data_IF_148743177025
#
_entry.id   IF_148743177025
#
_cell.length_a   1.000
_cell.length_b   1.000
_cell.length_c   1.000
_cell.angle_alpha   90.00
_cell.angle_beta   90.00
_cell.angle_gamma   90.00
#
_symmetry.space_group_name_H-M   'P 1'
#
loop_
_entity.id
_entity.type
_entity.pdbx_description
1 polymer ?
#
# COMPACT_ATOMS: atom_id res chain seq x y z
N UNK A 1 -2.41 -2.07 67.61
CA UNK A 1 -2.39 -0.56 67.12
C UNK A 1 -3.38 -0.96 65.54
N UNK A 2 -4.11 -0.23 65.56
CA UNK A 2 -5.18 0.09 64.25
C UNK A 2 -4.71 0.41 62.83
N UNK A 3 -5.06 0.28 62.02
CA UNK A 3 -3.87 1.09 61.18
C UNK A 3 -5.13 2.09 60.37
N UNK A 4 -5.00 3.43 60.34
CA UNK A 4 -5.56 4.50 60.30
C UNK A 4 -6.54 4.52 58.67
N UNK A 5 -7.20 4.91 58.73
CA UNK A 5 -8.39 5.07 57.25
C UNK A 5 -7.37 5.65 56.17
N UNK A 6 -6.57 6.24 56.35
CA UNK A 6 -5.52 6.94 55.60
C UNK A 6 -4.75 6.11 54.75
N UNK A 7 -4.20 5.28 54.81
CA UNK A 7 -3.39 4.50 54.46
C UNK A 7 -4.06 3.25 53.47
N UNK A 8 -5.26 3.14 53.51
CA UNK A 8 -6.03 2.05 52.66
C UNK A 8 -6.25 2.98 51.13
N UNK A 9 -6.82 4.05 51.66
CA UNK A 9 -7.21 5.28 50.35
C UNK A 9 -6.33 5.34 49.33
N UNK A 10 -4.57 5.35 50.16
CA UNK A 10 -3.59 5.39 48.90
C UNK A 10 -3.31 4.54 47.91
N UNK A 11 -3.30 3.24 48.82
CA UNK A 11 -3.29 1.93 48.44
C UNK A 11 -4.41 1.71 47.01
N UNK A 12 -5.53 1.94 46.86
CA UNK A 12 -6.44 1.66 46.37
C UNK A 12 -6.13 3.26 45.03
N UNK A 13 -5.60 4.16 44.97
CA UNK A 13 -5.24 4.94 44.02
C UNK A 13 -4.22 4.66 43.22
N UNK A 14 -3.24 4.22 44.03
CA UNK A 14 -1.81 3.53 43.64
C UNK A 14 -1.81 2.40 42.22
N UNK A 15 -3.51 1.66 42.85
CA UNK A 15 -3.49 0.61 42.02
C UNK A 15 -4.26 0.97 40.75
N UNK A 16 -4.98 1.65 41.15
CA UNK A 16 -6.11 2.27 39.95
C UNK A 16 -4.93 3.49 38.89
N UNK A 17 -3.87 3.61 39.03
CA UNK A 17 -3.02 4.10 38.32
C UNK A 17 -1.95 3.12 37.58
N UNK A 18 -1.95 1.89 37.88
CA UNK A 18 -1.23 0.49 37.62
C UNK A 18 -1.98 0.51 36.28
N UNK A 19 -3.27 0.39 36.29
CA UNK A 19 -4.29 -0.03 34.93
C UNK A 19 -4.46 0.46 34.18
N UNK A 20 -3.54 1.80 33.30
CA UNK A 20 -3.46 2.42 32.82
C UNK A 20 -2.72 1.05 31.57
N UNK A 21 -3.87 0.45 30.68
CA UNK A 21 -3.41 -0.26 29.67
C UNK A 21 -2.54 0.41 28.64
N UNK A 22 -1.26 0.32 28.39
CA UNK A 22 -0.88 0.82 27.14
C UNK A 22 -1.55 0.19 26.08
N UNK A 23 -2.23 1.13 25.17
CA UNK A 23 -2.90 1.14 24.03
C UNK A 23 -2.10 0.27 23.30
N UNK A 24 -1.99 -1.04 22.35
CA UNK A 24 -1.35 -1.55 21.73
C UNK A 24 -0.90 -0.80 20.69
N UNK A 25 -0.04 -0.23 20.39
CA UNK A 25 1.01 0.43 19.33
C UNK A 25 -0.26 0.18 17.69
N UNK A 26 -1.11 1.32 17.05
CA UNK A 26 -1.80 0.97 15.80
C UNK A 26 -0.74 0.84 14.75
N UNK A 27 -0.36 -0.50 14.16
CA UNK A 27 0.14 -0.78 13.34
C UNK A 27 -0.30 -0.89 11.59
N UNK A 28 0.09 -0.37 10.56
CA UNK A 28 -0.12 -0.37 9.12
C UNK A 28 0.64 -1.49 8.61
N UNK A 29 -0.08 -2.55 8.19
CA UNK A 29 0.71 -3.83 7.36
C UNK A 29 0.37 -3.49 6.06
N UNK A 30 1.67 -2.60 5.04
CA UNK A 30 2.08 -2.39 3.95
C UNK A 30 2.03 -3.04 3.00
N UNK A 31 1.63 -3.19 1.98
CA UNK A 31 1.90 -4.00 0.49
C UNK A 31 2.06 -3.10 -0.76
N UNK A 32 3.25 -2.74 -1.27
CA UNK A 32 3.48 -2.04 -2.14
C UNK A 32 3.29 -2.90 -3.53
N UNK A 33 2.52 -2.20 -4.68
CA UNK A 33 1.84 -2.65 -5.73
C UNK A 33 3.04 -1.83 -6.67
N UNK A 34 3.53 -2.24 -7.78
CA UNK A 34 4.33 -1.65 -8.74
C UNK A 34 4.61 -2.37 -9.56
N UNK A 35 4.68 -1.89 -10.66
CA UNK A 35 5.00 -2.62 -11.92
C UNK A 35 4.38 -1.49 -13.22
N UNK A 36 3.78 -2.28 -14.59
CA UNK A 36 3.43 -1.50 -15.53
C UNK A 36 2.15 -1.56 -15.81
N UNK A 37 1.68 -1.63 -17.59
CA UNK A 37 0.21 -2.01 -17.19
C UNK A 37 -1.09 -2.87 -16.99
N UNK A 38 -0.16 -4.15 -16.62
CA UNK A 38 -0.48 -5.31 -15.73
C UNK A 38 -0.97 -4.75 -14.51
N UNK A 39 0.20 -4.14 -13.80
CA UNK A 39 -0.21 -3.49 -12.19
C UNK A 39 -0.96 -2.29 -12.28
N UNK A 40 -1.20 -1.70 -13.27
CA UNK A 40 -2.66 -0.91 -13.51
C UNK A 40 -3.57 -1.28 -13.39
N UNK A 41 -3.74 -2.55 -14.11
CA UNK A 41 -4.91 -3.02 -14.67
C UNK A 41 -5.80 -2.72 -15.44
N UNK A 42 -4.78 -2.22 -16.67
CA UNK A 42 -5.59 -1.41 -17.66
C UNK A 42 -6.37 -2.27 -18.66
N UNK A 43 -7.85 -2.08 -18.88
CA UNK A 43 -8.77 -3.34 -19.39
C UNK A 43 -9.18 -1.89 -20.14
N UNK A 44 -8.83 -2.30 -21.72
CA UNK A 44 -9.04 -1.36 -22.82
C UNK A 44 -10.70 -1.83 -23.19
N UNK A 45 -11.88 -0.61 -22.89
CA UNK A 45 -12.40 -1.06 -24.22
C UNK A 45 -13.74 -2.13 -23.12
N UNK A 46 -13.76 -2.65 -22.21
CA UNK A 46 -14.75 -3.29 -21.40
C UNK A 46 -14.83 -3.40 -19.93
N UNK A 47 -15.74 -2.18 -19.40
CA UNK A 47 -15.80 -2.34 -18.08
C UNK A 47 -15.66 -4.25 -17.47
N UNK A 48 -15.30 -3.89 -16.62
CA UNK A 48 -15.25 -5.52 -15.64
C UNK A 48 -16.58 -5.43 -15.45
N UNK A 49 -17.19 -7.04 -15.76
CA UNK A 49 -18.52 -7.29 -15.76
C UNK A 49 -18.41 -7.00 -14.26
N UNK A 50 -20.38 -6.29 -14.37
CA UNK A 50 -20.73 -6.02 -12.64
C UNK A 50 -20.63 -7.29 -11.71
N UNK A 51 -20.63 -8.45 -12.22
CA UNK A 51 -20.54 -9.63 -11.75
C UNK A 51 -18.77 -10.00 -11.19
N UNK A 52 -18.00 -9.55 -11.71
CA UNK A 52 -16.66 -9.41 -11.34
C UNK A 52 -16.69 -8.52 -10.68
N UNK A 53 -16.66 -7.60 -10.47
CA UNK A 53 -16.91 -6.08 -9.31
C UNK A 53 -17.56 -6.49 -8.16
N UNK A 54 -18.58 -7.17 -8.01
CA UNK A 54 -19.02 -7.69 -6.87
C UNK A 54 -18.45 -8.96 -6.41
N UNK A 55 -17.85 -9.80 -7.10
CA UNK A 55 -17.24 -10.53 -6.90
C UNK A 55 -15.89 -10.57 -5.98
N UNK A 56 -15.35 -9.58 -6.42
CA UNK A 56 -13.63 -9.21 -6.10
C UNK A 56 -14.13 -7.66 -5.27
N UNK A 57 -14.97 -7.08 -4.73
CA UNK A 57 -15.62 -6.39 -3.82
C UNK A 57 -14.93 -6.19 -2.48
N UNK A 58 -14.25 -4.81 -2.07
CA UNK A 58 -13.51 -4.98 -1.00
C UNK A 58 -14.68 -4.89 -0.12
N UNK A 59 -14.53 -4.75 1.06
CA UNK A 59 -15.36 -4.87 2.21
C UNK A 59 -14.62 -2.83 2.86
N UNK A 60 -14.31 -2.40 2.68
CA UNK A 60 -13.93 -1.03 2.79
C UNK A 60 -12.51 -1.12 3.88
N UNK A 61 -12.51 -2.67 4.42
CA UNK A 61 -11.38 -2.38 5.52
C UNK A 61 -10.04 -2.19 4.74
N UNK A 62 -9.59 -2.96 3.55
CA UNK A 62 -8.17 -2.73 3.82
C UNK A 62 -8.39 -0.87 3.25
N UNK A 63 -6.99 -0.19 3.35
CA UNK A 63 -6.75 0.95 3.08
C UNK A 63 -5.81 1.10 1.78
N UNK A 64 -6.23 1.95 0.97
CA UNK A 64 -5.41 2.29 -0.05
C UNK A 64 -5.13 3.11 -0.93
N UNK A 65 -3.72 3.19 -0.90
CA UNK A 65 -3.09 4.63 -1.67
C UNK A 65 -2.62 4.29 -2.86
N UNK A 66 -3.11 5.86 -3.87
CA UNK A 66 -2.46 5.15 -5.60
C UNK A 66 -1.75 6.35 -6.02
N UNK A 67 -1.03 5.83 -6.94
CA UNK A 67 0.07 7.28 -7.41
C UNK A 67 0.19 6.54 -9.22
N UNK A 68 -0.30 6.75 -9.96
CA UNK A 68 0.19 6.50 -11.50
C UNK A 68 0.69 7.36 -12.32
N UNK A 69 1.69 7.28 -12.32
CA UNK A 69 2.63 8.21 -13.30
C UNK A 69 3.19 7.84 -14.77
N UNK A 70 4.11 8.41 -15.41
CA UNK A 70 3.94 8.95 -16.51
C UNK A 70 5.98 8.47 -16.20
N UNK A 71 6.19 6.99 -17.01
CA UNK A 71 7.59 6.44 -16.82
C UNK A 71 8.82 7.35 -17.42
N UNK A 72 8.63 8.33 -17.97
CA UNK A 72 9.59 9.16 -18.58
C UNK A 72 10.06 10.44 -17.42
N UNK A 73 9.35 10.75 -17.30
CA UNK A 73 9.31 12.40 -16.49
C UNK A 73 8.95 11.88 -14.46
N UNK A 74 8.14 10.29 -14.03
CA UNK A 74 7.72 10.69 -12.91
C UNK A 74 6.87 11.02 -12.54
N UNK A 75 6.24 12.09 -13.43
CA UNK A 75 4.73 13.11 -12.80
C UNK A 75 3.94 12.19 -12.75
N UNK A 76 2.96 12.53 -11.33
CA UNK A 76 1.74 11.99 -11.96
C UNK A 76 0.80 12.08 -12.85
N UNK A 77 0.26 11.49 -13.29
CA UNK A 77 -0.48 11.46 -14.37
C UNK A 77 -2.28 11.60 -14.28
N UNK A 78 -2.79 12.37 -14.44
CA UNK A 78 -4.33 12.62 -14.05
C UNK A 78 -5.26 11.65 -14.86
N UNK A 79 -4.99 10.85 -13.82
CA UNK A 79 -6.37 9.84 -14.12
C UNK A 79 -7.15 10.11 -12.70
N UNK A 80 -8.57 9.35 -13.40
CA UNK A 80 -10.06 9.85 -12.35
C UNK A 80 -10.28 8.51 -11.67
N UNK A 81 -10.12 8.45 -10.00
CA UNK A 81 -9.80 9.08 -9.34
C UNK A 81 -8.23 9.90 -9.48
N UNK A 82 -8.24 11.43 -9.23
CA UNK A 82 -6.96 11.67 -9.00
C UNK A 82 -5.63 10.92 -8.14
N UNK A 83 -4.34 11.12 -8.44
CA UNK A 83 -3.31 10.32 -7.03
C UNK A 83 -3.73 10.56 -5.53
N UNK A 84 -3.69 10.12 -4.43
CA UNK A 84 -3.89 10.06 -3.33
C UNK A 84 -3.61 10.99 -2.56
N UNK A 85 -3.96 11.59 -2.10
CA UNK A 85 -3.79 12.99 -0.80
C UNK A 85 -4.03 12.00 0.60
N UNK A 86 -4.93 11.13 0.74
CA UNK A 86 -5.13 10.68 2.26
C UNK A 86 -5.45 9.21 1.47
N UNK A 87 -5.40 8.13 2.63
CA UNK A 87 -5.71 6.51 2.51
C UNK A 87 -7.07 6.59 2.29
N UNK A 88 -7.72 5.63 1.25
CA UNK A 88 -9.09 5.49 1.12
C UNK A 88 -9.12 4.38 1.36
N UNK A 89 -10.55 3.27 0.65
CA UNK A 89 -10.61 2.25 0.32
C UNK A 89 -10.46 1.78 -0.43
N UNK A 90 -10.02 0.61 -1.72
CA UNK A 90 -9.65 0.05 -2.57
C UNK A 90 -11.14 -0.28 -3.72
N UNK A 91 -11.07 0.74 -4.54
CA UNK A 91 -11.92 1.05 -5.39
C UNK A 91 -11.89 1.33 -6.93
N UNK A 92 -12.85 1.19 -8.06
CA UNK A 92 -12.22 1.16 -9.47
C UNK A 92 -11.94 2.75 -9.50
N UNK A 93 -10.37 2.61 -11.00
CA UNK A 93 -9.81 3.78 -10.83
C UNK A 93 -10.20 3.71 -12.67
N UNK A 94 -10.16 5.01 -12.92
CA UNK A 94 -10.09 5.31 -14.80
C UNK A 94 -8.98 5.67 -15.12
N UNK A 95 -8.00 4.80 -15.64
CA UNK A 95 -6.96 5.27 -16.09
C UNK A 95 -7.19 5.49 -17.82
N UNK A 96 -6.05 6.46 -18.59
CA UNK A 96 -6.18 7.05 -19.82
C UNK A 96 -6.64 8.54 -19.66
N UNK A 97 -7.13 9.39 -20.88
CA UNK A 97 -7.20 11.11 -20.78
C UNK A 97 -8.44 10.49 -21.26
N UNK A 98 -9.29 11.82 -21.21
CA UNK A 98 -10.92 12.19 -21.31
C UNK A 98 -11.07 11.37 -22.94
N UNK A 99 -10.32 11.48 -23.78
CA UNK A 99 -10.76 10.83 -25.08
C UNK A 99 -10.75 8.98 -25.35
N UNK A 100 -9.98 8.82 -23.94
CA UNK A 100 -9.33 7.21 -23.91
C UNK A 100 -9.63 6.57 -22.37
N UNK A 101 -10.54 7.17 -22.01
CA UNK A 101 -10.53 6.03 -20.49
C UNK A 101 -10.83 4.77 -20.16
N UNK A 102 -10.08 3.96 -19.45
CA UNK A 102 -11.06 2.64 -19.43
C UNK A 102 -10.89 2.38 -17.76
N UNK A 103 -11.60 1.88 -17.56
CA UNK A 103 -11.65 1.43 -16.29
C UNK A 103 -10.21 0.48 -16.09
N UNK A 104 -9.52 0.92 -14.74
CA UNK A 104 -8.93 0.10 -14.36
C UNK A 104 -9.05 -0.67 -12.85
N UNK A 105 -8.82 -2.00 -12.70
CA UNK A 105 -8.96 -2.98 -11.94
C UNK A 105 -7.94 -3.66 -11.86
N UNK A 106 -6.81 -3.75 -11.57
CA UNK A 106 -5.66 -4.22 -11.08
C UNK A 106 -5.26 -5.18 -10.04
N UNK A 107 -4.50 -6.24 -9.65
CA UNK A 107 -4.42 -7.28 -9.21
C UNK A 107 -4.88 -6.50 -7.18
N UNK A 108 -4.97 -5.37 -6.90
CA UNK A 108 -5.04 -4.62 -5.89
C UNK A 108 -6.69 -5.19 -5.36
N UNK A 109 -7.42 -5.17 -6.27
CA UNK A 109 -9.43 -6.09 -6.16
C UNK A 109 -9.00 -7.41 -5.50
N UNK A 110 -8.54 -8.26 -6.60
CA UNK A 110 -8.68 -9.52 -6.20
C UNK A 110 -7.94 -9.61 -4.50
N UNK A 111 -6.94 -9.08 -4.13
CA UNK A 111 -5.61 -9.27 -3.10
C UNK A 111 -6.32 -8.57 -1.71
N UNK A 112 -6.88 -7.48 -2.07
CA UNK A 112 -7.69 -6.70 -0.93
C UNK A 112 -9.33 -7.70 -0.56
N UNK A 113 -9.87 -8.32 -1.47
CA UNK A 113 -11.15 -8.88 -1.29
C UNK A 113 -10.86 -10.50 -0.61
N UNK A 114 -9.40 -11.03 -1.53
CA UNK A 114 -8.69 -12.55 -0.75
C UNK A 114 -8.39 -12.07 0.84
N UNK A 115 -7.46 -11.25 0.87
CA UNK A 115 -7.27 -10.64 2.55
C UNK A 115 -8.41 -10.38 3.19
N UNK A 116 -9.20 -9.76 2.81
CA UNK A 116 -10.51 -9.31 3.71
C UNK A 116 -10.97 -10.73 3.78
N UNK A 117 -11.73 -11.13 3.45
CA UNK A 117 -12.55 -12.50 3.56
C UNK A 117 -11.73 -13.69 4.75
N UNK A 118 -10.24 -13.09 4.38
CA UNK A 118 -9.56 -14.42 5.49
C UNK A 118 -9.23 -13.86 6.87
N UNK A 119 -9.61 -12.13 7.06
CA UNK A 119 -9.53 -11.21 8.30
C UNK A 119 -8.45 -11.13 8.34
N UNK A 120 -7.29 -10.96 6.91
CA UNK A 120 -6.23 -10.30 7.34
C UNK A 120 -6.32 -8.91 7.15
N UNK A 121 -7.17 -8.18 6.75
CA UNK A 121 -6.96 -6.47 6.82
C UNK A 121 -7.30 -6.05 7.99
N UNK A 122 -7.89 -6.62 8.94
CA UNK A 122 -7.32 -5.85 10.38
C UNK A 122 -6.65 -6.65 11.77
N UNK A 123 -5.37 -7.03 10.45
CA UNK A 123 -4.11 -7.47 11.26
C UNK A 123 -3.85 -9.09 11.19
N UNK A 124 -4.56 -9.50 10.72
CA UNK A 124 -4.61 -11.00 10.89
C UNK A 124 -5.02 -12.28 12.05
N UNK A 125 -5.07 -13.20 12.11
CA UNK A 125 -5.45 -13.78 13.02
C UNK A 125 -4.93 -13.50 14.53
N UNK A 126 -3.74 -13.08 14.27
CA UNK A 126 -3.14 -12.62 15.91
C UNK A 126 -2.62 -11.32 15.98
N UNK A 127 -3.00 -10.22 15.60
CA UNK A 127 -2.95 -8.56 16.32
C UNK A 127 -4.13 -7.99 15.93
N UNK A 128 -4.93 -7.84 17.29
CA UNK A 128 -6.48 -6.72 17.01
C UNK A 128 -5.77 -5.27 16.67
N UNK A 129 -4.42 -5.25 16.31
CA UNK A 129 -4.31 -3.37 16.04
C UNK A 129 -3.41 -3.31 15.24
N UNK A 130 -3.79 -3.85 14.16
CA UNK A 130 -3.00 -3.59 12.55
C UNK A 130 -3.84 -3.69 11.63
N UNK A 131 -4.06 -2.84 11.24
CA UNK A 131 -5.05 -2.58 9.39
C UNK A 131 -3.50 -3.04 8.03
N UNK A 132 -4.47 -3.45 7.29
CA UNK A 132 -3.87 -3.81 5.57
C UNK A 132 -4.05 -2.48 5.42
N UNK A 133 -3.07 -2.43 4.62
CA UNK A 133 -2.78 -1.51 3.19
C UNK A 133 -2.15 -1.43 2.12
N UNK A 134 -2.29 -0.91 0.97
CA UNK A 134 -1.61 -1.29 -0.15
C UNK A 134 -1.58 0.39 -0.85
N UNK A 135 -0.35 0.40 -1.45
CA UNK A 135 0.33 1.32 -2.25
C UNK A 135 0.36 0.76 -3.42
N UNK A 136 -0.34 1.38 -4.32
CA UNK A 136 0.14 1.29 -5.67
C UNK A 136 0.66 2.25 -6.55
N UNK A 137 1.44 1.98 -6.91
CA UNK A 137 2.49 3.15 -7.55
C UNK A 137 3.14 2.27 -9.03
N UNK A 138 2.01 2.49 -9.94
CA UNK A 138 1.95 1.93 -11.23
C UNK A 138 2.36 2.90 -12.82
N UNK A 139 2.87 2.58 -13.53
CA UNK A 139 3.05 3.02 -14.76
C UNK A 139 2.72 2.65 -16.10
N UNK A 140 2.68 2.58 -17.05
CA UNK A 140 2.42 2.29 -18.76
C UNK A 140 3.89 2.28 -19.73
N UNK A 141 3.84 1.03 -19.75
CA UNK A 141 4.77 0.39 -20.23
C UNK A 141 6.08 1.00 -19.93
N UNK A 142 7.01 0.26 -20.51
CA UNK A 142 8.22 0.30 -20.02
C UNK A 142 9.11 -1.26 -19.54
N UNK A 143 10.47 -1.32 -19.68
CA UNK A 143 11.24 -2.65 -19.70
C UNK A 143 11.53 -2.47 -18.20
N UNK A 144 12.68 -3.40 -17.97
CA UNK A 144 13.14 -3.51 -16.29
C UNK A 144 14.02 -2.31 -15.76
N UNK A 145 14.80 -1.94 -16.87
CA UNK A 145 15.35 -0.65 -16.60
C UNK A 145 14.74 0.59 -15.99
N UNK A 146 13.64 0.69 -16.43
CA UNK A 146 12.89 1.88 -15.73
C UNK A 146 12.53 1.60 -13.84
N UNK A 147 13.00 0.50 -13.71
CA UNK A 147 12.95 0.32 -12.27
C UNK A 147 14.20 0.24 -11.45
N UNK A 148 15.39 0.75 -12.32
CA UNK A 148 16.73 1.10 -11.74
C UNK A 148 16.84 2.15 -10.84
N UNK A 149 17.45 2.16 -9.87
CA UNK A 149 17.97 3.16 -8.39
C UNK A 149 17.95 4.31 -9.54
N UNK A 150 17.48 5.70 -9.60
CA UNK A 150 17.74 7.21 -9.83
C UNK A 150 17.09 7.47 -10.84
N UNK A 151 16.42 6.38 -11.63
CA UNK A 151 15.36 6.48 -12.68
C UNK A 151 14.19 7.22 -12.52
N UNK A 152 13.22 8.02 -12.73
CA UNK A 152 12.23 8.92 -12.78
C UNK A 152 11.15 7.94 -12.63
N UNK A 153 10.75 6.74 -12.75
CA UNK A 153 10.08 6.11 -12.78
C UNK A 153 10.10 5.05 -11.06
N UNK A 154 11.96 4.51 -10.84
CA UNK A 154 12.12 4.14 -9.54
C UNK A 154 12.04 4.79 -8.56
N UNK A 155 12.50 6.75 -8.73
CA UNK A 155 12.08 8.29 -8.13
C UNK A 155 10.49 8.06 -7.42
N UNK A 156 9.75 7.99 -8.72
CA UNK A 156 8.35 8.10 -8.23
C UNK A 156 7.82 7.00 -7.35
N UNK A 157 8.06 5.27 -7.40
CA UNK A 157 7.72 4.71 -6.57
C UNK A 157 7.66 5.10 -5.82
N UNK A 158 9.84 5.51 -5.05
CA UNK A 158 9.78 5.96 -3.52
C UNK A 158 9.51 6.60 -2.95
N UNK A 159 8.99 7.80 -3.69
CA UNK A 159 8.45 9.10 -3.13
C UNK A 159 6.32 8.61 -3.13
N UNK A 160 5.92 7.58 -3.90
CA UNK A 160 5.00 7.56 -3.45
C UNK A 160 4.67 6.19 -2.76
N UNK A 161 5.34 5.53 -2.14
CA UNK A 161 5.57 5.10 -1.02
C UNK A 161 6.13 5.71 0.10
N UNK A 162 6.45 6.45 0.46
CA UNK A 162 7.06 7.66 1.42
C UNK A 162 5.87 8.39 1.32
N UNK A 163 5.50 8.88 0.97
CA UNK A 163 3.79 10.27 1.31
C UNK A 163 2.88 9.07 1.62
N UNK A 164 2.64 8.15 1.35
CA UNK A 164 1.88 7.31 1.66
C UNK A 164 2.20 6.87 3.31
N UNK A 165 3.61 6.23 3.90
CA UNK A 165 3.58 5.97 5.11
C UNK A 165 3.60 7.26 5.95
N UNK A 166 4.51 8.69 5.24
CA UNK A 166 4.18 9.74 5.77
C UNK A 166 2.77 10.21 6.33
N UNK A 167 1.95 10.03 5.94
CA UNK A 167 0.47 10.28 6.08
C UNK A 167 -0.16 9.25 6.65
N UNK A 168 0.21 8.00 6.98
CA UNK A 168 -0.19 7.31 7.50
C UNK A 168 0.32 7.45 9.60
N UNK A 169 1.56 7.97 9.14
CA UNK A 169 2.18 8.06 10.57
C UNK A 169 1.34 9.07 11.27
N UNK A 170 1.21 10.22 10.38
CA UNK A 170 0.44 11.48 10.89
C UNK A 170 -1.14 11.38 11.19
N UNK A 171 -1.69 10.74 11.12
CA UNK A 171 -2.67 10.31 10.90
C UNK A 171 -3.25 8.98 11.63
N UNK A 172 -3.31 8.18 11.75
CA UNK A 172 -4.12 6.88 12.65
C UNK A 172 -2.97 6.07 12.92
N UNK A 173 -1.45 6.00 12.82
CA UNK A 173 -1.04 4.83 12.53
C UNK A 173 0.34 5.05 13.59
N UNK A 174 0.96 4.06 14.94
CA UNK A 174 1.82 4.58 15.13
C UNK A 174 3.33 3.44 14.70
N UNK A 175 2.74 2.73 13.70
CA UNK A 175 3.70 1.96 12.94
C UNK A 175 3.63 1.52 11.40
N UNK A 176 4.51 1.83 10.90
CA UNK A 176 3.93 1.57 9.32
C UNK A 176 5.32 0.08 8.91
N UNK A 177 4.58 -1.25 8.89
CA UNK A 177 5.55 -2.28 8.75
C UNK A 177 4.96 -3.04 7.06
N UNK A 178 6.49 -2.91 6.18
CA UNK A 178 6.42 -3.35 4.54
C UNK A 178 6.17 -4.33 4.67
N UNK A 179 5.16 -5.47 4.66
CA UNK A 179 4.90 -7.07 4.31
C UNK A 179 5.59 -7.18 2.92
N UNK A 180 5.57 -7.06 1.79
CA UNK A 180 5.77 -7.39 0.77
C UNK A 180 5.71 -6.61 -0.32
N UNK A 181 6.26 -6.42 -1.68
CA UNK A 181 6.09 -6.15 -2.67
C UNK A 181 5.24 -6.99 -4.07
N UNK A 182 4.51 -6.35 -4.31
CA UNK A 182 3.61 -7.34 -5.60
C UNK A 182 4.49 -6.45 -6.85
N UNK A 183 5.16 -7.35 -7.87
CA UNK A 183 5.50 -6.58 -8.93
C UNK A 183 5.51 -7.60 -10.42
N UNK A 184 4.61 -6.71 -10.88
CA UNK A 184 3.65 -6.97 -12.22
C UNK A 184 4.71 -6.20 -13.57
N UNK A 185 5.79 -6.81 -13.78
CA UNK A 185 6.32 -6.22 -14.41
C UNK A 185 7.34 -7.38 -15.68
N UNK A 186 7.69 -6.90 -17.15
CA UNK A 186 7.90 -7.88 -17.97
C UNK A 186 7.96 -7.48 -19.06
N UNK A 187 6.62 -7.37 -19.41
CA UNK A 187 6.04 -7.42 -20.90
C UNK A 187 6.60 -6.41 -22.18
N UNK A 188 6.89 -5.48 -21.57
CA UNK A 188 8.24 -4.78 -22.64
C UNK A 188 9.57 -4.79 -22.22
N UNK A 189 10.17 -5.87 -21.98
CA UNK A 189 11.58 -6.57 -21.69
C UNK A 189 11.92 -6.34 -22.96
N UNK A 190 12.95 -5.44 -23.04
CA UNK A 190 14.20 -6.34 -24.05
C UNK A 190 14.53 -7.73 -23.83
N UNK A 191 15.27 -8.59 -24.65
CA UNK A 191 15.57 -9.85 -25.00
C UNK A 191 16.87 -9.61 -23.64
N UNK A 192 17.45 -8.74 -23.68
CA UNK A 192 18.32 -8.37 -22.81
C UNK A 192 17.75 -8.09 -21.38
N UNK A 193 17.22 -7.77 -20.89
CA UNK A 193 16.51 -6.87 -19.72
C UNK A 193 15.84 -8.49 -19.33
N UNK A 194 15.13 -9.14 -20.42
CA UNK A 194 14.33 -10.78 -20.06
C UNK A 194 15.27 -11.96 -19.89
N UNK A 195 16.72 -12.02 -19.97
CA UNK A 195 17.78 -12.31 -19.31
C UNK A 195 17.92 -12.08 -17.92
N UNK A 196 17.59 -11.39 -17.23
CA UNK A 196 18.50 -10.68 -16.40
C UNK A 196 17.47 -9.95 -15.40
N UNK A 197 15.89 -10.50 -15.51
CA UNK A 197 14.91 -10.39 -14.60
C UNK A 197 15.18 -10.49 -13.55
N UNK A 198 15.79 -11.77 -12.81
CA UNK A 198 15.54 -12.21 -11.58
C UNK A 198 16.66 -11.39 -10.92
N UNK A 199 18.02 -10.45 -11.42
CA UNK A 199 18.72 -9.95 -10.64
C UNK A 199 18.41 -8.56 -10.89
N UNK A 200 17.44 -7.82 -11.58
CA UNK A 200 17.18 -6.88 -11.60
C UNK A 200 15.91 -6.37 -10.80
N UNK A 201 14.80 -7.62 -10.57
CA UNK A 201 14.14 -7.56 -9.53
C UNK A 201 14.66 -8.01 -7.87
N UNK A 202 16.02 -8.14 -7.54
CA UNK A 202 16.28 -8.35 -6.51
C UNK A 202 16.91 -7.68 -6.18
N UNK A 203 18.02 -6.86 -6.96
CA UNK A 203 18.27 -5.23 -7.25
C UNK A 203 17.27 -4.22 -7.07
N UNK A 204 16.20 -4.12 -7.56
CA UNK A 204 14.92 -3.24 -6.91
C UNK A 204 14.28 -3.12 -5.88
N UNK A 205 14.41 -4.62 -5.24
CA UNK A 205 13.84 -4.82 -3.98
C UNK A 205 14.84 -4.48 -2.73
N UNK A 206 16.36 -4.62 -2.95
CA UNK A 206 17.12 -4.60 -2.07
C UNK A 206 17.27 -2.96 -2.12
N UNK A 207 17.05 -1.59 -3.20
CA UNK A 207 17.35 -0.47 -3.02
C UNK A 207 16.06 -0.11 -2.46
N UNK A 208 15.17 -0.03 -3.15
CA UNK A 208 13.51 -0.38 -2.49
C UNK A 208 13.23 -0.18 -0.99
N UNK A 209 13.96 -1.28 -0.30
CA UNK A 209 14.11 -1.59 1.20
C UNK A 209 14.91 -0.40 2.36
N UNK A 210 16.39 -0.12 0.94
CA UNK A 210 16.67 0.64 1.61
C UNK A 210 16.35 2.20 1.63
N UNK A 211 16.14 2.60 1.22
CA UNK A 211 15.27 4.05 0.40
C UNK A 211 14.37 4.26 1.32
N UNK A 212 13.46 3.55 1.61
CA UNK A 212 12.66 3.49 2.37
C UNK A 212 12.15 3.66 3.98
N UNK A 213 13.38 2.73 4.47
CA UNK A 213 13.55 2.38 5.60
C UNK A 213 14.45 3.40 5.99
N UNK A 214 15.14 4.46 5.34
CA UNK A 214 16.64 5.37 5.84
C UNK A 214 15.97 6.58 6.33
N UNK A 215 14.43 6.81 5.91
CA UNK A 215 13.09 7.61 6.24
C UNK A 215 12.23 7.73 7.45
N UNK A 216 12.33 6.69 7.97
CA UNK A 216 11.45 6.55 8.82
C UNK A 216 12.30 5.93 9.82
#
# INVERSE_FOLDING_TARGET
MKPTPFCRSLLYACLAAALISAAEAKTLQLYILTGQSNSLGAVKGSPASVEMLEQYKSDGSTKFWHNNFNKNTGNSVDYNPPPSSSWGSVAPQVCGTAASSYNCMGPEYGFAAVMERKGWSLGGPSSGNADMGIVKASLDGGGNSYWNKGTNAYNAVVETVMKACENALANNYDKVEIMGVMYLQGESNTAAESNNVANSLLTFLDNLQRDVAQEG
#
